data_IF_279613340149
#
_entry.id   IF_279613340149
#
_cell.length_a   1.000
_cell.length_b   1.000
_cell.length_c   1.000
_cell.angle_alpha   90.00
_cell.angle_beta   90.00
_cell.angle_gamma   90.00
#
_symmetry.space_group_name_H-M   'P 1'
#
loop_
_entity.id
_entity.type
_entity.pdbx_description
1 polymer ?
#
# COMPACT_ATOMS: atom_id res chain seq x y z
N UNK A 1 33.61 -21.06 -3.19
CA UNK A 1 31.81 -20.99 -4.34
C UNK A 1 31.07 -21.43 -3.60
N UNK A 2 30.00 -21.14 -3.69
CA UNK A 2 29.04 -20.00 -4.15
C UNK A 2 27.79 -19.55 -3.08
N UNK A 3 27.61 -18.37 -3.27
CA UNK A 3 25.95 -17.82 -3.01
C UNK A 3 25.22 -17.51 -1.26
N UNK A 4 26.35 -16.58 -1.05
CA UNK A 4 25.93 -15.73 0.02
C UNK A 4 24.75 -14.76 -1.04
N UNK A 5 23.59 -15.36 -1.37
CA UNK A 5 22.57 -14.54 -2.36
C UNK A 5 22.28 -13.57 -1.10
N UNK A 6 22.17 -12.50 -0.61
CA UNK A 6 22.01 -11.21 0.16
C UNK A 6 19.88 -11.53 0.46
N UNK A 7 20.35 -11.56 2.05
CA UNK A 7 18.90 -11.52 2.46
C UNK A 7 18.37 -10.11 2.14
N UNK A 8 18.19 -10.27 1.23
CA UNK A 8 16.70 -9.06 1.15
C UNK A 8 15.74 -9.06 2.60
N UNK A 9 15.86 -7.81 3.41
CA UNK A 9 15.21 -7.85 4.42
C UNK A 9 14.29 -7.68 4.10
N UNK A 10 12.91 -8.59 4.00
CA UNK A 10 11.68 -8.55 3.31
C UNK A 10 10.49 -8.38 4.24
N UNK A 11 10.57 -6.76 4.60
CA UNK A 11 9.61 -6.52 5.50
C UNK A 11 7.98 -6.48 5.36
N UNK A 12 7.18 -7.68 5.93
CA UNK A 12 6.23 -7.92 6.00
C UNK A 12 5.35 -7.24 6.71
N UNK A 13 3.95 -6.88 6.17
CA UNK A 13 2.73 -5.90 7.22
C UNK A 13 1.52 -6.79 6.86
N UNK A 14 1.52 -7.41 8.11
CA UNK A 14 0.26 -8.42 8.14
C UNK A 14 -1.26 -7.16 8.97
N UNK A 15 -1.33 -6.43 8.10
CA UNK A 15 -2.57 -5.42 8.89
C UNK A 15 -3.07 -4.88 7.58
N UNK A 16 -4.29 -4.48 8.27
CA UNK A 16 -5.72 -3.94 7.27
C UNK A 16 -5.01 -2.52 7.34
N UNK A 17 -5.24 -2.29 5.77
CA UNK A 17 -4.09 -0.24 5.57
C UNK A 17 -5.39 0.73 5.66
N UNK A 18 -5.41 1.56 6.25
CA UNK A 18 -6.62 2.52 6.44
C UNK A 18 -5.66 3.63 5.83
N UNK A 19 -6.15 4.72 5.77
CA UNK A 19 -5.72 6.25 5.26
C UNK A 19 -4.56 6.19 6.05
N UNK A 20 -4.48 6.47 7.49
CA UNK A 20 -3.78 6.73 8.28
C UNK A 20 -2.27 5.85 8.69
N UNK A 21 -2.87 4.40 8.41
CA UNK A 21 -1.66 3.65 8.54
C UNK A 21 -0.73 3.57 6.68
N UNK A 22 -1.47 4.15 5.62
CA UNK A 22 -0.62 4.18 4.44
C UNK A 22 0.35 5.38 4.26
N UNK A 23 -0.12 6.66 4.82
CA UNK A 23 0.59 7.55 5.68
C UNK A 23 2.04 7.36 5.99
N UNK A 24 1.60 6.18 7.11
CA UNK A 24 2.99 6.08 8.32
C UNK A 24 4.06 5.26 7.08
N UNK A 25 3.20 4.69 6.04
CA UNK A 25 4.25 3.65 5.33
C UNK A 25 5.03 4.07 4.30
N UNK A 26 4.33 4.98 3.95
CA UNK A 26 4.94 6.23 2.69
C UNK A 26 6.10 6.70 3.50
N UNK A 27 5.74 7.71 4.63
CA UNK A 27 6.87 8.07 5.48
C UNK A 27 7.95 7.37 6.04
N UNK A 28 7.71 6.16 6.22
CA UNK A 28 8.64 5.14 6.92
C UNK A 28 9.52 4.92 5.48
N UNK A 29 9.02 4.58 4.45
CA UNK A 29 9.85 4.28 3.14
C UNK A 29 10.65 5.16 2.67
N UNK A 30 10.13 6.94 3.04
CA UNK A 30 10.93 8.16 2.64
C UNK A 30 12.15 8.37 3.95
N UNK A 31 11.95 7.86 5.05
CA UNK A 31 13.20 8.00 6.01
C UNK A 31 14.11 6.95 5.94
N UNK A 32 13.67 5.78 5.50
CA UNK A 32 14.48 4.45 4.97
C UNK A 32 15.29 4.26 3.70
N UNK A 33 14.84 4.40 2.55
CA UNK A 33 14.97 4.85 1.17
C UNK A 33 14.83 6.04 0.37
N UNK A 34 15.13 6.99 1.27
CA UNK A 34 14.86 8.16 0.53
C UNK A 34 13.69 8.47 -0.63
N UNK A 35 13.41 9.84 -1.49
CA UNK A 35 12.41 10.19 -1.89
C UNK A 35 12.42 9.32 -3.38
N UNK A 36 13.74 8.98 -4.23
CA UNK A 36 13.55 8.50 -5.32
C UNK A 36 12.77 6.73 -5.41
N UNK A 37 13.19 6.03 -4.62
CA UNK A 37 12.53 4.64 -4.19
C UNK A 37 11.06 4.84 -3.84
N UNK A 38 10.64 5.98 -2.52
CA UNK A 38 9.44 6.10 -2.08
C UNK A 38 8.41 6.34 -3.04
N UNK A 39 8.65 7.36 -4.66
CA UNK A 39 8.20 7.87 -5.40
C UNK A 39 7.64 6.32 -6.25
N UNK A 40 8.83 5.60 -6.53
CA UNK A 40 8.55 4.32 -7.48
C UNK A 40 7.71 3.42 -6.60
N UNK A 41 7.58 3.13 -5.21
CA UNK A 41 6.81 2.43 -4.84
C UNK A 41 5.50 3.00 -4.20
N UNK A 42 5.32 4.69 -4.00
CA UNK A 42 4.18 5.35 -4.76
C UNK A 42 3.35 5.07 -5.86
N UNK A 43 4.21 4.94 -6.98
CA UNK A 43 3.44 4.48 -7.65
C UNK A 43 2.73 3.53 -8.10
N UNK A 44 3.97 2.50 -7.88
CA UNK A 44 3.13 1.03 -7.67
C UNK A 44 2.00 0.15 -6.89
N UNK A 45 1.76 1.65 -5.64
CA UNK A 45 0.66 1.42 -4.86
C UNK A 45 -0.73 2.07 -5.38
N UNK A 46 -0.49 2.79 -5.95
CA UNK A 46 -1.61 3.68 -7.04
C UNK A 46 -2.09 2.60 -7.40
N UNK A 47 -1.41 2.01 -8.53
CA UNK A 47 -1.88 1.26 -9.45
C UNK A 47 -2.31 -0.20 -8.81
N UNK A 48 -1.62 -0.70 -7.83
CA UNK A 48 -2.48 -1.77 -7.19
C UNK A 48 -3.82 -0.70 -7.02
N UNK A 49 -3.76 -0.07 -5.84
CA UNK A 49 -5.14 0.64 -5.13
C UNK A 49 -6.33 0.51 -6.26
N UNK A 50 -6.27 1.19 -7.65
CA UNK A 50 -6.96 1.23 -8.68
C UNK A 50 -7.36 0.13 -8.45
N UNK A 51 -6.69 -1.06 -9.09
CA UNK A 51 -7.13 -2.06 -9.92
C UNK A 51 -7.55 -2.85 -8.93
N UNK A 52 -7.68 -2.80 -7.43
CA UNK A 52 -7.94 -3.39 -6.72
C UNK A 52 -9.66 -2.74 -6.02
N UNK A 53 -9.66 -1.28 -6.37
CA UNK A 53 -10.66 -0.89 -6.22
C UNK A 53 -11.53 -0.92 -7.00
N UNK A 54 -11.70 -1.12 -8.52
CA UNK A 54 -11.82 -1.48 -9.69
C UNK A 54 -12.84 -2.63 -9.36
N UNK A 55 -11.71 -3.93 -8.83
CA UNK A 55 -12.18 -5.48 -9.11
C UNK A 55 -13.44 -5.35 -7.36
N UNK A 56 -13.57 -4.05 -6.80
CA UNK A 56 -13.99 -4.04 -5.61
C UNK A 56 -15.57 -4.19 -5.43
N UNK A 57 -15.58 -3.24 -6.73
CA UNK A 57 -16.87 -3.13 -7.22
C UNK A 57 -17.86 -1.93 -6.67
N UNK A 58 -17.30 -1.43 -5.35
CA UNK A 58 -17.57 -0.47 -4.38
C UNK A 58 -18.49 0.46 -4.96
N UNK A 59 -20.11 0.46 -4.87
CA UNK A 59 -20.80 1.00 -5.29
C UNK A 59 -21.72 1.62 -4.25
N UNK A 60 -22.56 2.49 -3.90
CA UNK A 60 -23.09 3.08 -3.38
C UNK A 60 -25.21 3.51 -3.70
N UNK A 61 -26.23 2.56 -2.69
CA UNK A 61 -27.45 2.65 -3.67
C UNK A 61 -28.28 3.40 -2.56
N UNK A 62 -29.77 3.62 -2.72
CA UNK A 62 -30.64 4.17 -1.72
C UNK A 62 -30.63 3.10 -0.39
N UNK A 63 -30.44 1.81 -0.60
CA UNK A 63 -30.48 0.99 0.32
C UNK A 63 -29.03 0.90 1.11
N UNK A 64 -28.37 1.59 0.86
CA UNK A 64 -27.13 2.04 1.98
C UNK A 64 -26.69 3.06 2.39
N UNK A 65 -28.03 3.76 2.87
CA UNK A 65 -28.07 4.92 3.50
C UNK A 65 -29.31 4.73 4.84
N UNK A 66 -28.61 4.00 5.55
CA UNK A 66 -29.51 4.24 6.68
C UNK A 66 -29.27 5.61 7.23
N UNK A 67 -30.70 5.94 7.56
CA UNK A 67 -31.25 6.91 8.26
C UNK A 67 -31.48 6.79 9.70
N UNK A 68 -30.52 7.73 10.24
CA UNK A 68 -30.77 7.09 11.90
C UNK A 68 -32.32 7.62 12.64
#
# INVERSE_FOLDING_TARGET
MADKKAKKDLIFYNRIVDKGRLKKLISWAYTKYGSARTAQMADKLKDLGFRYATQAGVSISVDDLQVP
#
